data_IF_879394119800
#
_entry.id   IF_879394119800
#
_cell.length_a   1.000
_cell.length_b   1.000
_cell.length_c   1.000
_cell.angle_alpha   90.00
_cell.angle_beta   90.00
_cell.angle_gamma   90.00
#
_symmetry.space_group_name_H-M   'P 1'
#
loop_
_entity.id
_entity.type
_entity.pdbx_description
1 polymer ?
#
# COMPACT_ATOMS: atom_id res chain seq x y z
N UNK A 1 17.10 0.78 -18.55
CA UNK A 1 16.00 0.15 -19.12
C UNK A 1 14.18 -0.12 -18.80
N UNK A 2 14.19 -0.41 -17.61
CA UNK A 2 12.79 -0.23 -16.93
C UNK A 2 11.98 0.96 -17.36
N UNK A 3 12.87 1.90 -16.81
CA UNK A 3 12.57 3.27 -17.25
C UNK A 3 12.05 3.49 -18.28
N UNK A 4 12.19 3.33 -19.75
CA UNK A 4 12.22 3.69 -20.92
C UNK A 4 10.70 2.69 -21.17
N UNK A 5 9.54 3.50 -22.40
CA UNK A 5 8.82 2.63 -22.83
C UNK A 5 9.37 1.49 -23.54
N UNK A 6 8.74 0.56 -23.52
CA UNK A 6 9.18 -1.01 -24.43
C UNK A 6 9.14 -0.84 -26.33
N UNK A 7 8.68 0.14 -26.58
CA UNK A 7 8.61 0.29 -28.06
C UNK A 7 9.41 1.53 -28.07
N UNK A 8 10.21 1.89 -27.47
CA UNK A 8 11.37 2.98 -28.01
C UNK A 8 13.11 2.67 -27.38
N UNK A 9 13.89 2.78 -28.93
CA UNK A 9 15.11 2.19 -28.19
C UNK A 9 15.84 3.06 -27.53
N UNK A 10 16.44 2.55 -26.56
CA UNK A 10 17.48 2.65 -25.48
C UNK A 10 18.90 4.01 -25.78
N UNK A 11 19.20 2.85 -26.74
CA UNK A 11 20.41 4.26 -27.37
C UNK A 11 20.26 5.57 -27.99
N UNK A 12 18.56 5.68 -28.04
CA UNK A 12 18.19 6.89 -29.50
C UNK A 12 17.43 7.76 -28.46
N UNK A 13 17.05 6.85 -27.31
CA UNK A 13 16.41 7.74 -25.69
C UNK A 13 17.80 8.55 -25.02
N UNK A 14 18.51 7.75 -25.19
CA UNK A 14 19.81 8.35 -24.55
C UNK A 14 20.52 9.65 -25.15
N UNK A 15 20.87 9.25 -26.47
CA UNK A 15 21.33 10.36 -27.47
C UNK A 15 20.57 11.37 -27.21
N UNK A 16 19.12 11.53 -27.46
CA UNK A 16 18.36 12.57 -27.56
C UNK A 16 18.64 13.52 -25.84
N UNK A 17 18.49 12.41 -24.83
CA UNK A 17 18.56 12.91 -23.39
C UNK A 17 19.44 14.17 -23.09
N UNK A 18 20.70 13.28 -23.87
CA UNK A 18 22.09 13.99 -23.25
C UNK A 18 23.00 14.66 -24.53
N UNK A 19 21.87 15.14 -25.56
CA UNK A 19 22.29 15.40 -27.06
C UNK A 19 23.62 15.76 -27.01
N UNK A 20 24.11 14.07 -27.75
CA UNK A 20 25.01 13.73 -28.06
C UNK A 20 24.47 12.46 -28.92
N UNK A 21 25.76 12.38 -30.16
CA UNK A 21 25.74 11.36 -31.11
C UNK A 21 25.80 9.45 -30.55
N UNK A 22 25.12 8.70 -31.47
CA UNK A 22 24.53 7.28 -31.00
C UNK A 22 25.59 6.25 -30.46
N UNK A 23 26.92 6.61 -31.48
CA UNK A 23 28.14 6.05 -31.13
C UNK A 23 28.98 6.51 -29.61
N UNK A 24 28.80 7.81 -29.35
CA UNK A 24 29.46 8.55 -28.27
C UNK A 24 28.13 7.17 -26.82
N UNK A 25 26.93 7.44 -26.95
CA UNK A 25 26.00 6.55 -26.23
C UNK A 25 26.73 4.99 -25.83
N UNK A 26 26.69 4.48 -27.71
CA UNK A 26 26.98 2.94 -27.43
C UNK A 26 28.54 2.61 -26.64
N UNK A 27 29.79 3.51 -27.05
CA UNK A 27 30.62 3.39 -25.89
C UNK A 27 30.19 3.80 -24.80
N UNK A 28 29.82 4.23 -23.95
CA UNK A 28 29.68 4.39 -22.55
C UNK A 28 28.50 3.40 -22.14
N UNK A 29 27.34 2.43 -23.12
CA UNK A 29 27.16 1.49 -22.33
C UNK A 29 27.63 0.19 -22.57
N UNK A 30 28.88 0.64 -23.40
CA UNK A 30 30.02 -0.78 -23.46
C UNK A 30 30.97 -0.54 -22.22
N UNK A 31 30.88 0.65 -21.46
CA UNK A 31 31.97 1.01 -20.81
C UNK A 31 33.35 1.14 -21.12
N UNK A 32 33.32 1.63 -22.68
CA UNK A 32 34.91 2.42 -23.37
C UNK A 32 34.60 3.70 -22.72
N UNK A 33 33.78 4.22 -22.31
CA UNK A 33 34.09 6.01 -22.01
C UNK A 33 33.04 5.80 -20.98
N UNK A 34 33.65 6.19 -19.28
CA UNK A 34 32.60 6.46 -18.07
C UNK A 34 31.82 8.18 -18.58
N UNK A 35 30.42 7.73 -17.77
CA UNK A 35 29.39 8.72 -18.00
C UNK A 35 29.52 9.80 -16.66
N UNK A 36 29.69 11.10 -17.26
CA UNK A 36 30.07 12.32 -16.58
C UNK A 36 28.98 12.24 -15.47
N UNK A 37 29.48 13.07 -14.43
CA UNK A 37 28.47 13.21 -13.11
C UNK A 37 27.47 14.16 -13.60
N UNK A 38 27.43 15.14 -14.57
CA UNK A 38 26.52 15.58 -15.18
C UNK A 38 25.47 15.17 -16.23
N UNK A 39 25.93 13.86 -16.99
CA UNK A 39 25.26 13.14 -17.90
C UNK A 39 24.79 12.29 -17.00
N UNK A 40 25.08 11.97 -16.22
CA UNK A 40 24.04 10.78 -14.96
C UNK A 40 23.28 12.14 -14.12
N UNK A 41 23.56 13.16 -13.68
CA UNK A 41 22.25 14.23 -13.02
C UNK A 41 21.37 14.23 -14.11
N UNK A 42 21.73 14.54 -15.54
CA UNK A 42 21.12 14.66 -16.45
C UNK A 42 19.97 13.27 -16.45
N UNK A 43 20.29 12.46 -17.02
CA UNK A 43 19.55 10.67 -16.93
C UNK A 43 18.68 10.63 -15.74
N UNK A 44 19.27 11.29 -14.44
CA UNK A 44 18.64 10.96 -13.52
C UNK A 44 16.84 11.91 -13.26
N UNK A 45 17.58 12.87 -13.87
CA UNK A 45 16.13 13.69 -13.56
C UNK A 45 15.17 13.52 -14.85
N UNK A 46 15.70 13.04 -16.25
CA UNK A 46 15.03 13.01 -17.32
C UNK A 46 14.25 11.41 -17.41
N UNK A 47 15.06 10.40 -16.55
CA UNK A 47 14.50 8.85 -16.45
C UNK A 47 13.60 9.00 -14.67
N UNK A 48 13.56 9.82 -13.99
CA UNK A 48 13.16 9.78 -12.63
C UNK A 48 13.89 8.43 -12.20
N UNK A 49 15.24 8.48 -12.40
CA UNK A 49 16.37 7.34 -11.72
C UNK A 49 17.10 8.19 -10.27
N UNK A 50 16.64 7.65 -9.24
CA UNK A 50 17.76 7.89 -7.95
C UNK A 50 18.78 7.19 -8.01
N UNK A 51 19.80 8.59 -7.64
CA UNK A 51 21.61 7.95 -8.14
C UNK A 51 21.64 7.87 -7.02
N UNK A 52 21.31 7.47 -5.65
CA UNK A 52 21.26 6.72 -4.32
C UNK A 52 20.96 6.05 -4.00
N UNK A 53 19.67 5.41 -5.10
CA UNK A 53 19.34 3.89 -5.41
C UNK A 53 20.81 2.89 -6.19
N UNK A 54 21.61 3.94 -7.15
CA UNK A 54 21.97 3.32 -8.33
C UNK A 54 23.75 3.27 -7.78
N UNK A 55 24.10 4.18 -6.42
CA UNK A 55 25.18 3.60 -5.77
C UNK A 55 25.51 2.83 -4.72
N UNK A 56 24.15 2.24 -4.34
CA UNK A 56 23.88 1.46 -3.11
C UNK A 56 23.98 2.71 -1.86
N UNK A 57 22.65 2.67 -1.25
CA UNK A 57 22.85 3.60 0.27
C UNK A 57 23.24 2.42 1.39
N UNK A 58 24.29 1.86 0.80
CA UNK A 58 25.23 0.76 1.93
C UNK A 58 25.78 1.98 2.89
N UNK A 59 25.53 3.48 2.91
CA UNK A 59 25.49 3.99 4.07
C UNK A 59 24.52 3.34 5.34
N UNK A 60 24.43 2.85 6.08
CA UNK A 60 24.17 2.17 7.12
C UNK A 60 22.95 2.72 7.76
N UNK A 61 22.42 4.33 7.30
CA UNK A 61 21.92 5.20 8.20
C UNK A 61 20.66 6.26 7.21
N UNK A 62 20.81 5.50 6.09
CA UNK A 62 19.92 6.58 5.60
C UNK A 62 19.03 5.28 4.45
N UNK A 63 17.59 5.38 4.66
CA UNK A 63 16.58 5.04 4.17
C UNK A 63 15.82 5.69 2.86
N UNK A 64 15.79 5.29 1.94
CA UNK A 64 15.17 6.41 0.34
C UNK A 64 13.96 6.08 0.40
N UNK A 65 13.12 7.19 0.81
CA UNK A 65 11.55 7.04 0.04
C UNK A 65 10.87 7.47 -0.91
N UNK A 66 10.66 6.46 -1.67
CA UNK A 66 9.67 7.23 -2.87
C UNK A 66 8.43 8.13 -2.46
N UNK A 67 8.14 9.07 -2.38
CA UNK A 67 7.40 9.93 -2.38
C UNK A 67 5.86 9.86 -3.60
N UNK A 68 5.26 8.68 -2.92
CA UNK A 68 4.38 8.65 -4.02
C UNK A 68 3.59 9.75 -3.84
N UNK A 69 3.60 10.79 -4.29
CA UNK A 69 2.44 11.92 -4.60
C UNK A 69 1.54 11.46 -4.81
N UNK A 70 0.08 11.35 -4.90
CA UNK A 70 -0.93 10.76 -5.46
C UNK A 70 -1.44 11.82 -6.07
N UNK A 71 -1.72 12.27 -7.62
CA UNK A 71 -2.15 13.40 -8.42
C UNK A 71 -3.49 13.37 -8.55
N UNK A 72 -4.19 11.90 -7.73
CA UNK A 72 -5.55 11.97 -8.44
C UNK A 72 -6.53 13.11 -8.55
N UNK A 73 -7.57 13.08 -9.15
CA UNK A 73 -8.45 14.08 -9.71
C UNK A 73 -9.35 14.07 -8.55
N UNK A 74 -9.89 13.30 -7.61
CA UNK A 74 -10.80 12.99 -6.60
C UNK A 74 -10.36 12.57 -5.54
N UNK A 75 -11.31 12.48 -4.33
CA UNK A 75 -10.44 11.62 -3.14
C UNK A 75 -10.62 10.13 -3.59
N UNK A 76 -11.94 9.70 -4.12
CA UNK A 76 -12.33 8.38 -4.41
C UNK A 76 -10.87 7.46 -5.00
N UNK A 77 -10.96 8.14 -6.47
CA UNK A 77 -9.39 7.80 -7.45
C UNK A 77 -8.42 7.69 -6.17
N UNK A 78 -8.05 8.77 -5.77
CA UNK A 78 -6.88 8.48 -4.96
C UNK A 78 -7.06 7.15 -4.14
N UNK A 79 -7.84 7.03 -3.34
CA UNK A 79 -8.48 5.95 -2.42
C UNK A 79 -8.01 4.36 -3.03
N UNK A 80 -8.89 4.16 -4.59
CA UNK A 80 -8.45 3.32 -5.27
C UNK A 80 -7.27 2.80 -5.94
N UNK A 81 -6.82 4.05 -6.37
CA UNK A 81 -5.40 3.90 -6.39
C UNK A 81 -4.15 3.54 -5.27
N UNK A 82 -4.32 3.64 -4.35
CA UNK A 82 -3.63 3.77 -3.20
C UNK A 82 -3.72 1.61 -2.93
N UNK A 83 -5.33 1.63 -3.04
CA UNK A 83 -5.47 -0.30 -2.75
C UNK A 83 -4.96 -0.80 -3.60
N UNK A 84 -5.52 -0.38 -5.62
CA UNK A 84 -4.74 -1.13 -6.14
C UNK A 84 -3.67 -1.33 -5.95
N UNK A 85 -2.57 -0.44 -5.76
CA UNK A 85 -0.85 -0.60 -5.63
C UNK A 85 -0.83 -1.41 -4.39
N UNK A 86 -1.38 -1.19 -3.21
CA UNK A 86 -1.44 -2.50 -2.20
C UNK A 86 -1.23 -3.98 -2.93
N UNK A 87 -2.37 -4.56 -3.84
CA UNK A 87 -2.61 -5.45 -4.49
C UNK A 87 -1.49 -5.68 -5.38
N UNK A 88 -1.06 -4.91 -6.03
CA UNK A 88 -0.16 -5.21 -6.93
C UNK A 88 1.11 -6.05 -5.95
N UNK A 89 1.42 -5.12 -4.98
CA UNK A 89 2.49 -5.43 -4.26
C UNK A 89 2.16 -7.08 -4.06
N UNK A 90 1.45 -7.35 -2.66
CA UNK A 90 1.09 -8.13 -3.24
C UNK A 90 0.58 -9.58 -3.85
N UNK A 91 0.46 -9.36 -4.87
CA UNK A 91 0.24 -10.03 -5.80
C UNK A 91 1.54 -10.60 -6.63
N UNK A 92 2.66 -9.33 -6.90
CA UNK A 92 4.08 -9.76 -6.88
C UNK A 92 4.77 -10.74 -6.27
N UNK A 93 4.38 -10.55 -4.63
CA UNK A 93 5.26 -10.93 -3.52
C UNK A 93 4.97 -12.54 -2.88
N UNK A 94 3.61 -12.77 -3.58
CA UNK A 94 2.33 -14.23 -3.97
C UNK A 94 3.06 -15.17 -4.62
N UNK A 95 3.98 -14.59 -5.46
CA UNK A 95 4.80 -15.52 -6.84
C UNK A 95 6.07 -16.05 -6.56
N UNK A 96 6.87 -15.80 -4.99
CA UNK A 96 8.14 -16.14 -4.92
C UNK A 96 8.00 -16.81 -3.19
N UNK A 97 7.72 -18.26 -3.20
CA UNK A 97 7.52 -18.78 -2.13
C UNK A 97 8.42 -18.89 -1.05
N UNK A 98 9.77 -17.96 -0.95
CA UNK A 98 11.07 -17.41 0.08
C UNK A 98 10.45 -16.43 0.54
N UNK A 99 9.83 -15.64 -0.05
CA UNK A 99 9.24 -14.09 0.35
C UNK A 99 8.67 -14.16 1.30
N UNK A 100 8.25 -13.10 2.62
CA UNK A 100 8.39 -13.30 4.24
C UNK A 100 7.44 -11.45 4.13
N UNK A 101 6.06 -11.10 4.91
CA UNK A 101 5.67 -10.27 4.37
C UNK A 101 5.68 -9.79 5.67
N UNK A 102 6.33 -8.60 6.31
CA UNK A 102 6.06 -8.01 7.70
C UNK A 102 5.28 -6.70 7.83
N UNK A 103 3.82 -6.75 8.36
CA UNK A 103 3.83 -5.44 8.91
C UNK A 103 3.68 -4.93 10.13
N UNK A 104 3.84 -3.58 10.37
CA UNK A 104 3.85 -3.43 11.88
C UNK A 104 2.86 -1.88 12.01
N UNK A 105 2.10 -2.12 12.46
CA UNK A 105 0.61 -1.22 12.83
C UNK A 105 0.25 -0.99 14.04
N UNK A 106 -0.06 0.51 14.01
CA UNK A 106 -0.94 1.19 15.62
C UNK A 106 -2.51 0.95 14.77
N UNK A 107 -3.13 0.71 13.76
CA UNK A 107 -4.31 0.25 13.04
C UNK A 107 -4.35 -0.65 12.70
N UNK A 108 -5.54 -1.26 12.89
CA UNK A 108 -6.30 -2.31 12.14
C UNK A 108 -5.71 -2.49 10.78
N UNK A 109 -5.16 -3.65 10.48
CA UNK A 109 -4.86 -3.58 8.97
C UNK A 109 -5.67 -4.27 7.94
N UNK A 110 -5.84 -3.41 6.81
CA UNK A 110 -6.77 -3.32 5.48
C UNK A 110 -7.36 -4.87 5.11
N UNK A 111 -5.83 -4.85 4.89
CA UNK A 111 -5.35 -6.17 4.54
C UNK A 111 -6.65 -7.53 4.99
N UNK A 112 -6.96 -7.15 6.42
CA UNK A 112 -7.66 -8.43 7.07
C UNK A 112 -8.80 -8.41 7.21
N UNK A 113 -9.39 -7.27 6.71
CA UNK A 113 -10.81 -7.04 7.05
C UNK A 113 -11.62 -6.25 5.47
N UNK A 114 -11.07 -5.96 4.59
CA UNK A 114 -11.28 -5.47 3.57
C UNK A 114 -12.39 -6.09 2.53
N UNK A 115 -12.52 -7.75 3.23
CA UNK A 115 -13.80 -8.24 2.23
C UNK A 115 -14.80 -8.13 3.86
N UNK A 116 -14.76 -7.74 4.86
CA UNK A 116 -16.22 -7.16 4.92
C UNK A 116 -16.87 -6.47 4.45
N UNK A 117 -17.76 -6.18 4.11
CA UNK A 117 -18.58 -5.07 3.64
C UNK A 117 -18.64 -3.86 4.63
N UNK A 118 -19.05 -3.90 5.80
CA UNK A 118 -19.32 -2.82 6.70
C UNK A 118 -18.06 -1.63 6.87
N UNK A 119 -17.14 -2.48 7.35
CA UNK A 119 -16.10 -2.28 7.71
C UNK A 119 -15.27 -1.75 6.52
N UNK A 120 -15.36 -2.25 4.99
CA UNK A 120 -14.60 -1.75 3.90
C UNK A 120 -15.59 -0.39 3.35
N UNK A 121 -16.75 0.18 3.98
CA UNK A 121 -17.44 1.11 3.98
C UNK A 121 -16.76 2.07 4.39
N UNK A 122 -16.81 1.42 5.57
CA UNK A 122 -16.71 2.45 6.75
C UNK A 122 -15.06 3.40 6.85
N UNK A 123 -14.08 2.33 6.41
CA UNK A 123 -12.61 2.58 5.50
C UNK A 123 -13.25 4.07 4.59
N UNK A 124 -13.99 3.87 3.50
CA UNK A 124 -13.88 4.37 2.59
C UNK A 124 -14.87 5.92 3.08
N UNK A 125 -15.57 5.69 3.50
CA UNK A 125 -16.53 6.73 4.29
C UNK A 125 -15.26 7.81 5.00
N UNK A 126 -14.37 7.29 5.46
CA UNK A 126 -12.99 8.12 6.35
C UNK A 126 -12.72 8.47 5.85
N UNK A 127 -11.82 8.24 4.49
CA UNK A 127 -10.94 8.51 3.56
C UNK A 127 -11.70 9.86 2.75
N UNK A 128 -12.59 9.81 2.34
CA UNK A 128 -13.70 10.65 1.89
C UNK A 128 -13.56 11.61 2.97
N UNK A 129 -14.10 11.38 4.03
CA UNK A 129 -14.49 12.54 4.88
C UNK A 129 -12.82 13.51 5.23
N UNK A 130 -11.56 12.87 5.29
CA UNK A 130 -10.40 13.35 5.44
C UNK A 130 -9.80 14.07 4.37
N UNK A 131 -10.66 13.87 3.50
CA UNK A 131 -9.93 14.51 2.10
C UNK A 131 -10.91 15.38 1.50
N UNK A 132 -12.01 16.11 2.55
CA UNK A 132 -12.83 17.06 1.92
C UNK A 132 -13.94 16.83 0.91
N UNK A 133 -13.86 15.58 0.53
CA UNK A 133 -14.56 15.18 -0.60
C UNK A 133 -16.07 14.65 -0.20
N UNK A 134 -16.56 15.39 0.65
CA UNK A 134 -17.61 14.92 1.86
C UNK A 134 -19.18 15.60 1.25
N UNK A 135 -20.16 14.74 0.21
CA UNK A 135 -21.43 15.28 0.55
C UNK A 135 -21.60 13.49 1.95
N UNK A 136 -21.18 13.34 2.89
CA UNK A 136 -21.31 12.83 3.92
C UNK A 136 -22.55 11.51 3.94
N UNK A 137 -22.99 10.83 3.32
CA UNK A 137 -24.21 9.85 3.62
C UNK A 137 -24.27 9.82 5.28
N UNK A 138 -25.50 10.11 5.76
CA UNK A 138 -25.69 9.73 7.38
C UNK A 138 -25.68 8.24 7.51
N UNK A 139 -25.95 7.20 6.61
CA UNK A 139 -25.49 6.01 6.61
C UNK A 139 -24.50 4.87 5.71
N UNK A 140 -24.29 3.87 6.18
CA UNK A 140 -23.28 3.39 5.21
C UNK A 140 -23.96 2.31 4.30
N UNK A 141 -25.43 1.92 4.89
CA UNK A 141 -26.27 1.61 3.84
C UNK A 141 -26.27 2.38 2.53
N UNK A 142 -26.29 3.76 2.94
CA UNK A 142 -26.87 4.69 1.69
C UNK A 142 -25.87 4.77 0.87
N UNK A 143 -24.19 4.54 1.32
CA UNK A 143 -23.01 4.58 0.74
C UNK A 143 -23.44 3.69 -0.75
N UNK A 144 -23.13 4.30 -1.57
CA UNK A 144 -23.03 3.54 -3.24
C UNK A 144 -21.21 3.39 -3.49
N UNK A 145 -20.97 2.30 -3.22
CA UNK A 145 -19.52 2.20 -3.26
C UNK A 145 -19.56 1.52 -5.01
N UNK A 146 -18.44 2.17 -5.41
CA UNK A 146 -17.92 2.06 -7.05
C UNK A 146 -17.61 0.00 -6.93
N UNK A 147 -18.19 -0.51 -7.79
CA UNK A 147 -17.89 -1.94 -8.06
C UNK A 147 -16.16 -2.02 -8.45
N UNK A 148 -15.59 -1.32 -8.48
CA UNK A 148 -13.86 -1.42 -8.76
C UNK A 148 -13.45 -1.45 -7.50
N UNK A 149 -13.93 -0.91 -6.93
CA UNK A 149 -13.18 -0.48 -5.43
C UNK A 149 -13.94 -1.98 -4.76
N UNK A 150 -15.24 -2.42 -4.79
CA UNK A 150 -15.51 -3.66 -4.34
C UNK A 150 -15.00 -4.66 -4.73
N UNK A 151 -14.41 -4.68 -6.17
CA UNK A 151 -13.26 -6.23 -6.57
C UNK A 151 -12.12 -5.27 -6.12
N UNK A 152 -11.59 -4.32 -6.00
CA UNK A 152 -10.16 -4.70 -5.64
C UNK A 152 -9.94 -4.94 -3.65
N UNK A 153 -11.06 -4.53 -3.42
CA UNK A 153 -11.22 -5.03 -1.36
C UNK A 153 -10.91 -6.51 -1.44
N UNK A 154 -12.04 -7.27 -2.31
CA UNK A 154 -11.41 -8.86 -2.28
C UNK A 154 -10.52 -9.20 -3.07
N UNK A 155 -10.28 -8.73 -4.00
CA UNK A 155 -8.55 -9.31 -4.50
C UNK A 155 -7.74 -8.88 -3.17
N UNK A 156 -7.46 -8.00 -2.75
CA UNK A 156 -6.84 -7.53 -1.66
C UNK A 156 -6.54 -8.21 -0.33
N UNK A 157 -7.72 -9.15 -0.01
CA UNK A 157 -7.67 -9.71 1.58
C UNK A 157 -7.58 -11.29 0.96
N UNK A 158 -7.63 -11.91 -0.66
CA UNK A 158 -7.81 -12.69 -0.98
C UNK A 158 -5.78 -13.19 -1.32
N UNK A 159 -5.67 -11.35 -1.70
CA UNK A 159 -3.97 -11.80 -2.46
C UNK A 159 -3.21 -12.01 -0.94
N UNK A 160 -3.15 -11.37 -0.03
CA UNK A 160 -2.37 -11.48 1.42
C UNK A 160 -2.32 -12.91 1.64
N UNK A 161 -3.88 -13.51 1.57
CA UNK A 161 -3.51 -14.84 2.41
C UNK A 161 -2.99 -15.76 1.24
N UNK A 162 -2.69 -15.65 0.05
CA UNK A 162 -1.76 -16.32 -0.74
C UNK A 162 -0.03 -16.24 -0.43
N UNK A 163 0.20 -14.55 0.02
CA UNK A 163 1.58 -14.69 0.99
C UNK A 163 2.15 -16.45 1.41
N UNK A 164 3.46 -16.32 1.23
CA UNK A 164 3.77 -17.72 1.42
C UNK A 164 3.87 -17.35 3.33
N UNK A 165 4.73 -16.64 3.75
CA UNK A 165 4.49 -15.79 5.12
C UNK A 165 4.23 -14.33 5.53
N UNK A 166 3.43 -14.28 6.66
CA UNK A 166 2.50 -12.75 6.92
C UNK A 166 3.31 -12.80 8.65
N UNK A 167 3.72 -11.96 8.43
CA UNK A 167 3.95 -11.54 10.40
C UNK A 167 3.23 -10.00 10.13
N UNK A 168 2.73 -10.09 11.38
CA UNK A 168 1.41 -8.90 11.87
C UNK A 168 2.39 -8.30 13.07
N UNK A 169 2.28 -7.09 13.26
CA UNK A 169 3.04 -6.98 14.45
C UNK A 169 2.61 -6.07 14.75
N UNK A 170 1.26 -5.74 16.20
CA UNK A 170 0.43 -4.70 16.20
C UNK A 170 1.04 -4.26 18.00
N UNK A 171 -0.16 -2.55 17.68
CA UNK A 171 0.07 -2.04 19.19
C UNK A 171 -1.19 -3.00 19.35
N UNK A 172 -0.89 -2.84 21.33
CA UNK A 172 -1.90 -3.60 21.95
C UNK A 172 -3.14 -3.04 21.64
N UNK A 173 -3.28 -1.78 21.23
CA UNK A 173 -4.51 -0.85 21.40
C UNK A 173 -5.27 -0.85 20.31
N UNK A 174 -5.19 -2.02 19.29
CA UNK A 174 -5.18 -1.83 17.48
C UNK A 174 -6.70 -1.84 17.24
N UNK A 175 -7.48 -3.07 17.77
CA UNK A 175 -9.10 -2.39 18.33
C UNK A 175 -9.40 -1.56 19.11
N UNK A 176 -8.99 -1.35 19.90
CA UNK A 176 -9.31 -0.14 20.80
C UNK A 176 -9.38 0.96 19.99
N UNK A 177 -8.28 1.09 19.08
CA UNK A 177 -7.78 2.81 18.66
C UNK A 177 -9.25 2.44 17.33
N UNK A 178 -10.13 1.82 16.82
CA UNK A 178 -10.88 1.35 15.57
C UNK A 178 -11.85 1.31 16.49
N UNK A 179 -12.18 1.19 17.39
CA UNK A 179 -13.45 1.18 18.14
C UNK A 179 -13.89 2.59 18.46
N UNK A 180 -12.81 3.47 18.91
CA UNK A 180 -12.63 4.60 18.95
C UNK A 180 -12.90 5.64 17.97
N UNK A 181 -12.96 5.00 16.63
CA UNK A 181 -12.58 6.10 15.37
C UNK A 181 -14.40 5.37 14.86
N UNK A 182 -15.17 4.69 15.60
CA UNK A 182 -16.40 4.18 15.49
C UNK A 182 -17.48 5.02 15.94
N UNK A 183 -16.78 5.60 17.45
CA UNK A 183 -17.35 6.39 18.43
C UNK A 183 -17.71 7.74 18.22
N UNK A 184 -16.34 8.21 17.47
CA UNK A 184 -16.15 9.25 16.81
C UNK A 184 -16.89 9.57 15.86
N UNK A 185 -17.07 8.59 14.96
CA UNK A 185 -17.83 8.98 13.71
C UNK A 185 -19.53 8.95 13.57
N UNK A 186 -19.59 8.04 14.91
CA UNK A 186 -21.10 8.29 15.42
C UNK A 186 -21.60 9.54 16.39
N UNK A 187 -20.30 9.69 17.22
CA UNK A 187 -20.90 11.77 17.56
C UNK A 187 -20.98 12.52 16.49
N UNK A 188 -20.29 12.38 16.13
CA UNK A 188 -20.59 13.53 14.50
C UNK A 188 -21.78 13.19 13.76
N UNK A 189 -22.59 12.27 14.24
CA UNK A 189 -23.87 12.29 13.22
C UNK A 189 -23.33 11.32 11.62
N UNK A 190 -22.28 10.74 11.56
CA UNK A 190 -22.01 10.81 10.28
C UNK A 190 -22.15 9.13 9.80
N UNK A 191 -22.76 8.06 10.76
CA UNK A 191 -22.90 7.12 11.20
C UNK A 191 -24.34 6.91 11.72
N UNK A 192 -25.06 5.97 11.54
CA UNK A 192 -26.08 5.84 12.49
C UNK A 192 -26.32 4.99 13.31
N UNK A 193 -26.98 3.86 14.15
CA UNK A 193 -27.01 3.28 14.94
C UNK A 193 -26.65 1.63 14.71
N UNK A 194 -27.83 1.77 13.49
CA UNK A 194 -27.67 0.16 12.70
C UNK A 194 -26.15 0.36 11.87
N UNK A 195 -25.86 1.12 11.60
CA UNK A 195 -24.30 1.21 11.41
C UNK A 195 -23.13 0.34 12.17
N UNK A 196 -23.44 1.56 13.20
CA UNK A 196 -22.57 1.05 14.66
C UNK A 196 -22.67 -0.51 14.80
N UNK A 197 -23.88 -1.13 14.57
CA UNK A 197 -24.04 -2.62 15.30
C UNK A 197 -23.38 -3.74 14.06
N UNK A 198 -24.07 -2.97 13.06
CA UNK A 198 -23.10 -3.81 11.74
C UNK A 198 -21.65 -4.44 12.01
N UNK A 199 -21.05 -2.88 12.09
CA UNK A 199 -19.51 -2.57 12.37
C UNK A 199 -19.07 -3.72 13.48
N UNK A 200 -19.80 -3.23 14.80
CA UNK A 200 -19.56 -4.44 15.66
C UNK A 200 -19.76 -5.96 15.09
N UNK A 201 -20.83 -6.07 14.35
CA UNK A 201 -20.53 -8.03 14.39
C UNK A 201 -19.74 -7.88 13.24
N UNK A 202 -19.71 -6.93 12.72
CA UNK A 202 -18.17 -7.33 11.34
C UNK A 202 -16.90 -7.47 12.60
N UNK A 203 -16.57 -6.40 13.51
CA UNK A 203 -15.29 -6.69 14.24
C UNK A 203 -15.26 -7.77 14.92
N UNK A 204 -16.38 -8.47 15.58
CA UNK A 204 -16.46 -9.43 16.76
C UNK A 204 -16.03 -10.61 15.22
N UNK A 205 -16.29 -10.98 14.29
CA UNK A 205 -16.57 -12.04 13.55
C UNK A 205 -15.00 -11.88 13.04
N UNK A 206 -14.71 -10.85 12.67
CA UNK A 206 -12.84 -10.65 12.34
C UNK A 206 -11.85 -11.08 13.28
N UNK A 207 -12.45 -10.56 14.59
CA UNK A 207 -11.87 -10.82 15.92
C UNK A 207 -11.62 -12.90 16.15
N UNK A 208 -12.64 -13.24 15.85
CA UNK A 208 -13.30 -14.80 15.77
C UNK A 208 -11.97 -15.09 15.00
N UNK A 209 -12.13 -14.58 13.40
CA UNK A 209 -10.91 -15.52 12.84
C UNK A 209 -9.54 -14.82 13.18
N UNK A 210 -9.10 -13.49 13.23
CA UNK A 210 -8.11 -13.58 14.02
C UNK A 210 -7.51 -14.73 15.28
N UNK A 211 -8.06 -14.70 15.97
CA UNK A 211 -8.36 -15.64 16.85
C UNK A 211 -7.79 -17.30 16.72
N UNK A 212 -8.62 -17.11 15.77
CA UNK A 212 -8.26 -18.87 14.91
C UNK A 212 -7.16 -18.96 14.29
N UNK A 213 -6.74 -18.14 13.13
CA UNK A 213 -5.41 -17.53 12.74
C UNK A 213 -4.33 -17.89 13.52
N UNK A 214 -4.32 -17.27 14.71
CA UNK A 214 -3.55 -17.21 15.83
C UNK A 214 -3.07 -18.32 16.44
N UNK A 215 -3.58 -19.30 16.71
CA UNK A 215 -4.17 -20.23 17.02
C UNK A 215 -3.23 -21.54 15.62
N UNK A 216 -4.00 -21.49 14.36
CA UNK A 216 -3.87 -22.32 13.78
C UNK A 216 -2.17 -21.86 12.95
N UNK A 217 -2.06 -20.66 12.90
CA UNK A 217 -0.46 -20.27 12.61
C UNK A 217 -0.27 -20.40 11.04
N UNK A 218 -1.37 -20.79 10.39
CA UNK A 218 -1.60 -20.22 8.33
C UNK A 218 -2.86 -19.96 8.37
N UNK A 219 -2.88 -19.50 7.04
CA UNK A 219 -4.07 -18.98 6.13
C UNK A 219 -4.84 -20.30 5.52
N UNK A 220 -3.96 -21.31 4.65
CA UNK A 220 -4.03 -22.27 4.26
C UNK A 220 -2.72 -23.07 4.18
N UNK A 221 -2.60 -24.13 3.38
CA UNK A 221 -1.40 -25.31 3.17
C UNK A 221 -0.65 -24.38 2.61
N UNK A 222 0.86 -24.46 3.59
CA UNK A 222 1.78 -23.63 3.15
C UNK A 222 1.80 -22.50 3.12
N UNK A 223 0.50 -21.21 3.46
CA UNK A 223 0.76 -19.88 3.90
C UNK A 223 0.90 -19.74 5.10
N UNK A 224 2.11 -19.24 5.89
CA UNK A 224 1.88 -19.50 6.97
C UNK A 224 1.53 -17.64 7.68
N UNK A 225 1.07 -17.68 9.05
CA UNK A 225 1.00 -16.03 9.34
C UNK A 225 0.94 -16.22 11.06
N UNK A 226 1.74 -15.35 11.34
CA UNK A 226 1.95 -14.95 12.90
C UNK A 226 1.28 -13.72 13.17
N UNK A 227 0.69 -13.59 14.65
CA UNK A 227 0.44 -12.24 15.15
C UNK A 227 1.33 -11.85 16.61
N UNK A 228 1.95 -11.06 16.60
CA UNK A 228 2.78 -10.21 17.44
C UNK A 228 2.43 -9.41 18.39
N UNK A 229 2.32 -9.01 19.77
CA UNK A 229 1.93 -7.89 20.48
C UNK A 229 2.83 -6.85 20.63
N UNK A 230 3.34 -6.01 20.20
CA UNK A 230 4.11 -4.90 20.83
C UNK A 230 4.17 -4.46 22.28
N UNK A 231 5.59 -4.55 22.76
CA UNK A 231 5.17 -3.76 24.59
C UNK A 231 5.23 -2.22 23.99
N UNK A 232 5.76 -1.63 23.18
CA UNK A 232 6.16 -0.47 22.39
C UNK A 232 5.10 -0.12 21.79
N UNK A 233 4.94 1.58 22.06
CA UNK A 233 3.88 1.76 21.03
C UNK A 233 4.31 2.65 20.11
N UNK A 234 3.13 2.01 18.90
CA UNK A 234 3.49 2.89 17.58
C UNK A 234 3.31 3.91 17.38
N UNK A 235 3.78 5.06 17.63
CA UNK A 235 3.75 6.43 17.51
C UNK A 235 4.77 6.75 16.53
N UNK A 236 3.50 7.04 15.78
CA UNK A 236 4.24 7.90 14.19
C UNK A 236 4.65 9.16 14.71
N UNK A 237 5.86 9.48 15.17
CA UNK A 237 6.56 11.14 15.81
C UNK A 237 6.43 11.72 13.97
N UNK A 238 5.70 12.75 13.58
CA UNK A 238 6.17 13.27 12.54
C UNK A 238 6.56 14.22 12.55
#
# INVERSE_FOLDING_TARGET
KERIPQDMNLANTLADILCMGKEAVYRRLRGEVSFTIDEVALLSQKLGISIDQIVGSHVSNKVTFDLNLLHATSALESYYEIINRYLQIFDYVKTDNTTEVYTASNSLPFTLYSSYENLSKFRLCRWMYQNGDIKTPHSLEEMSVDERIVNVHKKLSESIRQCPKTFFIWDTNIFYSFVKEIKYFASLNLINKDDVMHLKEELLQLLGVVEHLSIKGEFSENKKVSFYLSNISFEATY
#
